data_IF_226775185591
#
_entry.id   IF_226775185591
#
_cell.length_a   1.000
_cell.length_b   1.000
_cell.length_c   1.000
_cell.angle_alpha   90.00
_cell.angle_beta   90.00
_cell.angle_gamma   90.00
#
_symmetry.space_group_name_H-M   'P 1'
#
loop_
_entity.id
_entity.type
_entity.pdbx_description
1 polymer ?
#
# COMPACT_ATOMS: atom_id res chain seq x y z
N UNK A 1 13.91 -0.39 9.54
CA UNK A 1 13.01 -0.51 8.24
C UNK A 1 11.71 -1.48 8.51
N UNK A 2 10.47 -1.02 8.83
CA UNK A 2 9.51 -1.47 8.54
C UNK A 2 8.62 -1.58 7.60
N UNK A 3 7.59 -2.72 7.37
CA UNK A 3 7.18 -2.99 6.00
C UNK A 3 5.72 -2.51 6.59
N UNK A 4 4.89 -2.05 5.68
CA UNK A 4 3.42 -2.32 5.90
C UNK A 4 2.98 -3.01 4.85
N UNK A 5 1.89 -4.15 5.67
CA UNK A 5 1.27 -5.37 4.03
C UNK A 5 0.11 -5.15 4.15
N UNK A 6 -0.54 -5.31 3.47
CA UNK A 6 -2.06 -4.82 2.93
C UNK A 6 -2.55 -5.95 1.90
N UNK A 7 -3.58 -6.41 2.14
CA UNK A 7 -4.05 -7.03 1.17
C UNK A 7 -5.93 -7.00 0.84
N UNK A 8 -5.86 -7.21 -0.45
CA UNK A 8 -6.84 -7.03 -1.10
C UNK A 8 -7.90 -7.81 -1.69
N UNK A 9 -8.96 -8.02 -2.20
CA UNK A 9 -9.71 -9.12 -2.67
C UNK A 9 -10.01 -8.24 -3.87
N UNK A 10 -9.40 -8.81 -5.20
CA UNK A 10 -10.01 -8.55 -6.19
C UNK A 10 -10.27 -8.92 -7.36
N UNK A 11 -11.34 -8.91 -8.77
CA UNK A 11 -11.42 -10.13 -9.36
C UNK A 11 -10.25 -9.26 -10.22
N UNK A 12 -9.87 -10.41 -11.44
CA UNK A 12 -8.65 -10.62 -12.40
C UNK A 12 -9.34 -8.97 -13.36
N UNK A 13 -10.64 -8.94 -13.49
CA UNK A 13 -10.85 -8.16 -14.51
C UNK A 13 -10.98 -6.43 -13.44
N UNK A 14 -10.72 -6.37 -12.62
CA UNK A 14 -10.23 -4.91 -12.22
C UNK A 14 -9.00 -4.67 -11.48
N UNK A 15 -7.88 -5.82 -11.90
CA UNK A 15 -6.39 -5.68 -11.28
C UNK A 15 -5.73 -4.55 -11.83
N UNK A 16 -5.75 -4.54 -12.97
CA UNK A 16 -5.27 -3.30 -13.70
C UNK A 16 -5.33 -1.84 -13.65
N UNK A 17 -6.83 -1.73 -13.52
CA UNK A 17 -7.89 -0.32 -13.17
C UNK A 17 -7.08 -0.46 -11.74
N UNK A 18 -7.46 -1.26 -10.64
CA UNK A 18 -6.82 -0.88 -9.33
C UNK A 18 -5.67 -0.40 -9.38
N UNK A 19 -4.60 -1.57 -9.96
CA UNK A 19 -3.04 -1.51 -9.76
C UNK A 19 -2.64 0.20 -9.63
N UNK A 20 -3.58 0.41 -10.95
CA UNK A 20 -3.09 1.83 -12.03
C UNK A 20 -3.56 3.03 -10.80
N UNK A 21 -4.61 2.72 -10.60
CA UNK A 21 -5.41 3.98 -9.38
C UNK A 21 -4.77 4.22 -8.39
N UNK A 22 -4.17 3.14 -7.88
CA UNK A 22 -3.34 3.00 -6.53
C UNK A 22 -2.24 3.50 -7.06
N UNK A 23 -1.41 3.50 -8.24
CA UNK A 23 -0.22 4.19 -8.43
C UNK A 23 -0.04 5.77 -8.45
N UNK A 24 -1.38 5.76 -9.03
CA UNK A 24 -1.66 7.34 -9.42
C UNK A 24 -1.96 8.25 -8.34
N UNK A 25 -2.79 7.55 -6.89
CA UNK A 25 -3.56 8.14 -6.04
C UNK A 25 -2.45 7.81 -4.67
N UNK A 26 -2.09 6.84 -4.23
CA UNK A 26 -1.90 6.46 -3.51
C UNK A 26 -0.07 6.62 -3.15
N UNK A 27 0.42 5.52 -4.15
CA UNK A 27 2.00 5.83 -4.40
C UNK A 27 2.63 7.05 -5.07
N UNK A 28 1.39 7.70 -5.64
CA UNK A 28 2.45 9.21 -5.69
C UNK A 28 2.10 10.01 -4.15
N UNK A 29 1.46 10.04 -3.63
CA UNK A 29 1.19 10.62 -2.97
C UNK A 29 1.89 10.59 -1.63
N UNK A 30 2.40 8.59 -1.27
CA UNK A 30 3.31 8.32 -0.07
C UNK A 30 4.63 8.75 -0.84
N UNK A 31 5.07 8.92 -1.87
CA UNK A 31 6.21 8.94 -2.42
C UNK A 31 7.07 10.31 -2.07
N UNK A 32 6.14 11.51 -1.02
CA UNK A 32 6.08 12.56 -0.62
C UNK A 32 6.43 12.95 0.82
N UNK A 33 5.98 11.55 1.45
CA UNK A 33 5.88 11.53 2.97
C UNK A 33 7.63 10.73 3.21
N UNK A 34 8.75 11.51 4.45
CA UNK A 34 9.69 11.56 5.06
C UNK A 34 9.44 10.11 5.15
N UNK A 35 10.43 9.38 5.06
CA UNK A 35 10.59 8.03 5.43
C UNK A 35 10.21 6.80 4.41
N UNK A 36 9.74 6.83 3.67
CA UNK A 36 9.08 6.31 2.31
C UNK A 36 10.31 5.85 1.94
N UNK A 37 10.37 4.57 1.64
CA UNK A 37 11.20 3.80 0.72
C UNK A 37 11.61 3.20 -0.39
N UNK A 38 10.44 2.39 -0.38
CA UNK A 38 9.57 2.28 -1.77
C UNK A 38 8.17 1.08 -1.53
N UNK A 39 8.01 0.35 -2.51
CA UNK A 39 6.56 0.43 -2.26
C UNK A 39 6.75 -1.12 -3.62
N UNK A 40 5.71 -2.16 -3.95
CA UNK A 40 5.83 -3.48 -4.17
C UNK A 40 4.32 -3.86 -4.67
N UNK A 41 4.26 -4.07 -5.26
CA UNK A 41 2.37 -4.76 -5.35
C UNK A 41 2.45 -6.01 -6.14
N UNK A 42 2.25 -6.77 -5.37
CA UNK A 42 2.12 -8.24 -5.80
C UNK A 42 0.65 -9.09 -6.43
N UNK A 43 0.74 -9.45 -7.06
CA UNK A 43 -0.76 -10.33 -7.34
C UNK A 43 -0.57 -11.90 -7.27
N UNK A 44 -2.13 -12.23 -6.60
CA UNK A 44 -1.86 -13.63 -6.36
C UNK A 44 -3.19 -14.15 -7.44
N UNK A 45 -3.06 -14.88 -8.58
CA UNK A 45 -3.99 -14.96 -9.33
C UNK A 45 -4.66 -15.78 -8.91
N UNK A 46 -4.18 -16.98 -8.09
CA UNK A 46 -5.07 -18.57 -7.35
C UNK A 46 -6.23 -17.75 -6.43
N UNK A 47 -5.70 -16.98 -6.05
CA UNK A 47 -6.62 -16.64 -4.94
C UNK A 47 -7.63 -15.06 -5.14
N UNK A 48 -7.24 -14.84 -6.64
CA UNK A 48 -7.96 -13.28 -6.43
C UNK A 48 -7.50 -11.87 -5.26
N UNK A 49 -6.17 -12.13 -5.16
CA UNK A 49 -5.63 -11.17 -4.50
C UNK A 49 -4.59 -10.04 -4.56
N UNK A 50 -4.60 -9.31 -4.24
CA UNK A 50 -3.76 -8.00 -4.50
C UNK A 50 -2.59 -7.41 -3.24
N UNK A 51 -1.48 -7.84 -3.19
CA UNK A 51 -0.53 -8.03 -1.68
C UNK A 51 -0.15 -6.41 -1.69
N UNK A 52 0.00 -5.35 -1.03
CA UNK A 52 0.48 -3.61 -1.51
C UNK A 52 1.77 -3.92 -0.05
N UNK A 53 3.10 -3.97 -0.54
CA UNK A 53 4.20 -4.02 0.50
C UNK A 53 4.62 -2.68 0.44
N UNK A 54 4.87 -2.15 1.38
CA UNK A 54 5.07 -0.63 1.87
C UNK A 54 6.67 -0.36 2.79
N UNK A 55 7.45 -0.14 2.28
CA UNK A 55 8.96 0.00 3.18
C UNK A 55 8.67 1.14 3.30
N UNK A 56 9.08 1.35 4.98
CA UNK A 56 9.24 2.57 5.97
C UNK A 56 10.18 2.57 6.24
N UNK A 57 11.17 3.83 6.35
CA UNK A 57 12.42 3.91 7.12
C UNK A 57 12.22 3.44 8.33
N UNK A 58 11.05 4.04 9.22
CA UNK A 58 10.75 3.48 10.32
C UNK A 58 9.72 3.86 10.72
N UNK A 59 8.72 3.10 12.01
CA UNK A 59 7.31 2.91 12.26
C UNK A 59 7.03 4.24 12.58
N UNK A 60 7.81 5.47 13.61
CA UNK A 60 7.80 6.85 13.91
C UNK A 60 7.41 7.01 12.59
N UNK A 61 8.11 7.35 11.49
CA UNK A 61 8.21 7.94 10.40
C UNK A 61 6.59 7.63 9.70
N UNK A 62 6.48 6.26 9.89
CA UNK A 62 4.99 5.72 9.39
C UNK A 62 3.94 6.24 9.85
N UNK A 63 4.02 6.12 10.71
CA UNK A 63 2.91 6.71 11.84
C UNK A 63 2.48 8.29 12.08
N UNK A 64 3.67 8.94 12.01
CA UNK A 64 3.31 10.39 11.80
C UNK A 64 2.72 11.00 10.98
N UNK A 65 2.10 9.91 10.18
CA UNK A 65 1.12 10.56 9.03
C UNK A 65 0.25 11.30 9.25
N UNK A 66 -0.22 12.92 8.53
CA UNK A 66 -1.07 13.20 9.20
C UNK A 66 -2.26 12.41 8.57
N UNK A 67 -3.38 12.14 9.65
CA UNK A 67 -4.80 11.30 9.33
C UNK A 67 -5.35 12.15 7.93
N UNK A 68 -5.52 13.57 8.03
CA UNK A 68 -6.30 14.02 6.91
C UNK A 68 -5.27 13.65 5.27
N UNK A 69 -4.00 13.55 5.49
CA UNK A 69 -3.49 13.32 4.01
C UNK A 69 -4.28 11.63 3.47
N UNK A 70 -4.52 11.01 4.84
CA UNK A 70 -4.45 9.63 4.47
C UNK A 70 -5.69 9.46 4.17
N UNK A 71 -6.85 10.32 4.73
CA UNK A 71 -8.45 10.93 3.89
C UNK A 71 -8.59 11.51 2.58
N UNK A 72 -7.37 12.11 2.67
CA UNK A 72 -7.64 12.79 1.06
C UNK A 72 -7.65 12.03 0.08
N UNK A 73 -5.95 11.21 -0.19
CA UNK A 73 -5.85 9.90 -0.61
C UNK A 73 -6.90 9.17 -0.94
N UNK A 74 -7.79 8.39 -0.08
CA UNK A 74 -8.39 7.28 0.43
C UNK A 74 -9.97 8.18 -0.55
N UNK A 75 -10.21 9.17 -0.50
CA UNK A 75 -11.37 10.17 -0.80
C UNK A 75 -11.02 9.91 -2.51
N UNK A 76 -9.72 10.38 -3.24
CA UNK A 76 -9.16 10.34 -3.82
C UNK A 76 -9.83 9.14 -5.01
N UNK A 77 -9.63 8.37 -4.55
CA UNK A 77 -9.43 6.63 -5.07
C UNK A 77 -10.96 6.70 -5.51
N UNK A 78 -12.35 7.20 -4.86
CA UNK A 78 -13.94 7.02 -5.37
C UNK A 78 -14.36 5.64 -5.61
N UNK A 79 -14.40 5.52 -6.77
CA UNK A 79 -15.14 4.27 -6.93
C UNK A 79 -14.74 2.99 -7.13
N UNK A 80 -12.60 3.34 -7.31
CA UNK A 80 -11.95 2.46 -7.24
C UNK A 80 -11.36 1.89 -6.28
N UNK A 81 -12.37 2.49 -4.73
CA UNK A 81 -12.04 2.44 -3.76
C UNK A 81 -12.38 0.61 -3.45
N UNK A 82 -11.73 -0.15 -3.22
CA UNK A 82 -11.65 -1.52 -2.28
C UNK A 82 -11.00 -1.98 -1.11
N UNK A 83 -11.94 -2.12 -0.12
CA UNK A 83 -11.41 -2.37 1.48
C UNK A 83 -10.08 -3.39 1.86
N UNK A 84 -9.53 -2.80 2.47
CA UNK A 84 -8.40 -4.12 2.68
C UNK A 84 -8.84 -5.46 3.95
N UNK A 85 -8.63 -5.95 3.13
CA UNK A 85 -9.13 -7.17 3.30
C UNK A 85 -8.44 -7.85 4.83
N UNK A 86 -6.96 -7.65 4.85
CA UNK A 86 -5.92 -7.62 5.54
C UNK A 86 -4.69 -6.78 5.78
N UNK A 87 -4.32 -6.74 6.87
CA UNK A 87 -3.41 -5.55 7.10
C UNK A 87 -2.52 -6.23 8.30
N UNK A 88 -1.07 -5.84 8.19
CA UNK A 88 0.36 -6.76 8.81
C UNK A 88 1.35 -5.57 8.91
N UNK A 89 2.11 -5.69 9.97
CA UNK A 89 3.07 -4.18 10.32
C UNK A 89 4.83 -5.78 10.14
N UNK A 90 5.64 -5.90 9.78
CA UNK A 90 6.44 -6.38 10.05
C UNK A 90 7.59 -5.54 10.06
N UNK A 91 9.24 -5.69 10.86
CA UNK A 91 10.05 -5.28 10.82
C UNK A 91 10.97 -6.39 10.40
N UNK A 92 11.81 -5.74 9.30
CA UNK A 92 13.27 -6.15 8.69
C UNK A 92 14.15 -6.47 9.45
N UNK A 93 14.40 -7.94 9.87
CA UNK A 93 15.46 -8.30 11.02
C UNK A 93 16.88 -8.11 10.38
N UNK A 94 16.69 -9.31 8.75
CA UNK A 94 17.51 -9.33 8.46
C UNK A 94 17.93 -9.42 6.89
N UNK A 95 18.72 -9.04 5.75
CA UNK A 95 18.01 -9.17 4.63
C UNK A 95 19.45 -9.40 4.10
N UNK A 96 19.47 -10.73 3.47
CA UNK A 96 20.38 -11.15 2.58
C UNK A 96 20.36 -11.30 0.78
N UNK A 97 21.24 -11.07 0.55
CA UNK A 97 21.39 -11.13 -1.05
C UNK A 97 21.46 -13.05 -1.48
#
# INVERSE_FOLDING_TARGET
>A
MVIEWLKFKVLPEQWQTFIQKDEEIWTAGLQKIPGFVGKEVWVDPEHHEIVMVIRWESQEQWQAIPDKIIQELDEKMGVFKIPILESRSYQIRKFMH
#
